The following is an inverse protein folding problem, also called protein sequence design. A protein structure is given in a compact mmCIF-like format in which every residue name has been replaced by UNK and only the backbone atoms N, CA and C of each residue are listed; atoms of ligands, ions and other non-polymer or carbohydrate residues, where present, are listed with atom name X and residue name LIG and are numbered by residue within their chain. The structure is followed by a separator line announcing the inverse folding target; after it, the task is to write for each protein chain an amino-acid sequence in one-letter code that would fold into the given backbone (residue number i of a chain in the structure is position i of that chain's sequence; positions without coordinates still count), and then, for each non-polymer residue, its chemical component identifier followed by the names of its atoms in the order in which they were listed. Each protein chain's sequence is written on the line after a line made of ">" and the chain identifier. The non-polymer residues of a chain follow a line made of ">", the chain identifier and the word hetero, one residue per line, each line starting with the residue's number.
data_IF_931691148060
#
_entry.id   IF_931691148060
#
_cell.length_a   1.000
_cell.length_b   1.000
_cell.length_c   1.000
_cell.angle_alpha   90.00
_cell.angle_beta   90.00
_cell.angle_gamma   90.00
#
_symmetry.space_group_name_H-M   'P 1'
#
loop_
_entity.id
_entity.type
_entity.pdbx_description
1 polymer ?
#
# COMPACT_ATOMS: atom_id res chain seq x y z
N UNK A 1 -6.01 29.76 4.39
CA UNK A 1 -6.91 30.38 5.06
C UNK A 1 -6.63 31.59 6.52
N UNK A 2 -7.08 32.64 6.14
CA UNK A 2 -6.67 33.33 7.11
C UNK A 2 -6.87 33.82 8.34
N UNK A 3 -8.53 33.37 8.40
CA UNK A 3 -8.96 33.49 9.93
C UNK A 3 -8.26 32.69 10.89
N UNK A 4 -8.00 31.36 10.47
CA UNK A 4 -7.52 30.43 11.42
C UNK A 4 -5.59 30.75 11.01
N UNK A 5 -4.97 31.25 10.02
CA UNK A 5 -3.82 31.53 9.90
C UNK A 5 -2.92 29.99 8.87
N UNK A 6 -3.63 29.56 8.70
CA UNK A 6 -3.63 28.11 7.44
C UNK A 6 -3.23 28.50 6.48
N UNK A 7 -2.20 28.21 5.91
CA UNK A 7 -1.76 27.73 4.46
C UNK A 7 -1.54 26.32 3.97
N UNK A 8 -2.45 26.41 3.09
CA UNK A 8 -2.81 24.97 2.44
C UNK A 8 -2.11 25.21 1.12
N UNK A 9 -1.73 23.61 0.92
CA UNK A 9 -1.05 23.53 -0.73
C UNK A 9 -1.58 21.85 -0.94
N UNK A 10 -1.49 21.68 -2.40
CA UNK A 10 -1.53 20.68 -2.86
C UNK A 10 -0.68 19.24 -3.24
N UNK A 11 -0.59 18.34 -3.03
CA UNK A 11 0.49 17.83 -3.23
C UNK A 11 0.18 16.33 -3.59
N UNK A 12 1.23 15.71 -4.77
CA UNK A 12 1.12 14.43 -4.48
C UNK A 12 1.25 13.52 -3.50
N UNK A 13 0.05 12.43 -3.36
CA UNK A 13 -0.23 11.62 -1.57
C UNK A 13 1.31 10.88 -1.03
N UNK A 14 1.96 10.70 -2.45
CA UNK A 14 3.06 10.00 -2.03
C UNK A 14 4.31 10.79 -1.92
N UNK A 15 4.05 12.00 -2.05
CA UNK A 15 5.15 13.20 -1.35
C UNK A 15 4.52 13.75 -0.12
N UNK A 16 3.63 13.54 0.22
CA UNK A 16 3.26 14.52 1.32
C UNK A 16 4.54 13.98 2.46
N UNK A 17 3.86 12.26 2.96
CA UNK A 17 5.70 12.23 3.96
C UNK A 17 6.44 12.50 4.23
N UNK A 18 7.36 13.35 3.01
CA UNK A 18 8.45 14.12 2.53
C UNK A 18 8.88 14.95 2.94
N UNK A 19 7.35 15.47 2.84
CA UNK A 19 7.10 17.50 3.38
C UNK A 19 6.97 17.45 4.20
N UNK A 20 6.22 16.53 5.51
CA UNK A 20 6.33 16.46 6.53
C UNK A 20 7.55 16.31 7.39
N UNK A 21 8.29 14.90 7.14
CA UNK A 21 9.32 14.97 7.75
C UNK A 21 10.19 15.37 7.52
N UNK A 22 10.07 16.36 6.55
CA UNK A 22 11.02 17.15 6.51
C UNK A 22 11.33 18.63 6.65
N UNK A 23 10.11 18.98 7.52
CA UNK A 23 9.69 20.45 7.70
C UNK A 23 9.35 21.41 6.93
N UNK A 24 9.05 20.99 5.59
CA UNK A 24 8.33 21.46 4.61
C UNK A 24 6.82 22.14 5.05
N UNK A 25 6.67 21.34 5.43
CA UNK A 25 4.56 21.42 5.95
C UNK A 25 4.78 20.89 7.37
N UNK A 26 4.13 21.34 8.09
CA UNK A 26 4.09 21.02 9.61
C UNK A 26 2.90 19.95 9.98
N UNK A 27 1.73 19.87 8.90
CA UNK A 27 0.97 18.80 8.82
C UNK A 27 0.86 18.38 7.62
N UNK A 28 0.61 17.17 7.33
CA UNK A 28 0.26 16.30 6.61
C UNK A 28 -1.30 15.71 6.25
N UNK A 29 -1.64 15.74 5.62
CA UNK A 29 -3.58 14.90 5.45
C UNK A 29 -3.10 13.81 4.07
N UNK A 30 -2.76 12.51 4.02
CA UNK A 30 -2.58 10.97 3.45
C UNK A 30 -3.63 9.73 4.04
N UNK A 31 -3.54 9.13 3.28
CA UNK A 31 -4.01 8.14 3.25
C UNK A 31 -3.38 6.91 4.35
N UNK A 32 -3.23 6.04 5.40
CA UNK A 32 -2.50 5.32 6.28
C UNK A 32 -1.59 4.35 5.01
N UNK A 33 -2.25 3.89 4.55
CA UNK A 33 -1.37 3.12 3.29
C UNK A 33 -0.06 3.84 2.96
N UNK A 34 -0.32 5.03 2.35
CA UNK A 34 0.70 5.92 1.96
C UNK A 34 1.77 6.10 3.33
N UNK A 35 1.57 6.26 4.31
CA UNK A 35 2.41 6.75 5.57
C UNK A 35 2.80 5.07 5.83
N UNK A 36 2.27 3.95 5.62
CA UNK A 36 2.79 2.37 5.86
C UNK A 36 4.19 2.62 4.67
N UNK A 37 3.38 2.33 3.41
CA UNK A 37 4.38 2.19 2.31
C UNK A 37 5.92 2.81 2.64
N UNK A 38 5.69 4.48 2.88
CA UNK A 38 6.97 5.48 2.82
C UNK A 38 8.12 5.26 3.83
N UNK A 39 7.29 4.23 5.34
CA UNK A 39 8.49 4.02 6.06
C UNK A 39 9.39 5.17 7.12
N UNK A 40 8.88 6.39 6.78
CA UNK A 40 9.36 7.62 7.26
C UNK A 40 8.95 7.95 8.71
N UNK A 41 9.97 8.04 9.57
CA UNK A 41 9.37 8.57 10.77
C UNK A 41 8.71 9.54 11.27
N UNK A 42 7.00 9.51 11.09
CA UNK A 42 6.31 10.69 11.06
C UNK A 42 5.31 9.84 12.48
N UNK A 43 4.66 11.14 12.95
CA UNK A 43 3.45 10.86 14.32
C UNK A 43 2.36 10.94 13.51
N UNK A 44 1.30 10.39 13.56
CA UNK A 44 -0.17 9.84 13.41
C UNK A 44 -0.48 10.40 14.13
N UNK A 45 -1.45 11.99 14.21
CA UNK A 45 -1.77 12.54 15.18
C UNK A 45 -3.29 12.57 15.13
N UNK A 46 -4.32 12.11 14.17
CA UNK A 46 -5.42 11.98 13.79
C UNK A 46 -5.59 11.29 13.17
N UNK A 47 -7.21 9.95 13.48
CA UNK A 47 -7.41 9.43 12.70
C UNK A 47 -8.88 10.41 12.30
N UNK A 48 -8.81 10.70 10.86
CA UNK A 48 -10.01 11.27 9.87
C UNK A 48 -11.44 10.29 9.90
N UNK A 49 -11.29 9.36 10.18
CA UNK A 49 -12.63 8.15 9.86
C UNK A 49 -13.27 8.27 8.38
N UNK A 50 -12.12 8.66 7.46
CA UNK A 50 -12.71 8.74 6.69
C UNK A 50 -12.13 7.51 5.37
N UNK A 51 -12.79 7.16 4.27
CA UNK A 51 -11.71 6.25 3.06
C UNK A 51 -11.36 5.02 3.61
N UNK A 52 -11.96 4.63 4.41
CA UNK A 52 -11.86 3.24 4.89
C UNK A 52 -12.03 2.03 3.44
N UNK A 53 -10.57 1.65 3.89
CA UNK A 53 -10.22 0.66 2.96
C UNK A 53 -9.62 -0.92 3.45
N UNK A 54 -8.83 -1.63 2.47
CA UNK A 54 -8.51 -3.27 2.99
C UNK A 54 -7.42 -3.26 2.31
N UNK A 55 -5.86 -3.06 2.77
CA UNK A 55 -5.00 -4.21 2.07
C UNK A 55 -5.59 -5.50 1.90
N UNK A 56 -5.27 -6.10 0.90
CA UNK A 56 -5.75 -7.87 0.65
C UNK A 56 -4.71 -8.21 -0.63
N UNK A 57 -4.11 -9.48 0.03
CA UNK A 57 -3.63 -10.42 -0.96
C UNK A 57 -4.86 -11.14 -1.76
N UNK A 58 -4.28 -10.65 -3.32
CA UNK A 58 -5.42 -11.47 -4.14
C UNK A 58 -4.79 -11.99 -5.60
N UNK A 59 -5.57 -13.27 -5.88
CA UNK A 59 -4.97 -14.14 -6.87
C UNK A 59 -6.01 -14.60 -7.92
N UNK A 60 -5.82 -15.47 -8.06
CA UNK A 60 -7.10 -16.88 -9.34
C UNK A 60 -6.89 -18.01 -7.88
N UNK A 61 -7.66 -18.77 -7.88
CA UNK A 61 -7.88 -19.67 -7.21
C UNK A 61 -6.78 -20.69 -6.85
N UNK A 62 -6.29 -20.96 -8.46
CA UNK A 62 -5.34 -21.93 -7.87
C UNK A 62 -4.01 -21.40 -7.33
N UNK A 63 -3.88 -20.21 -7.46
CA UNK A 63 -2.81 -19.71 -6.08
C UNK A 63 -2.89 -19.79 -4.74
N UNK A 64 -4.38 -20.17 -4.46
CA UNK A 64 -4.05 -20.24 -3.29
C UNK A 64 -3.39 -21.33 -2.01
N UNK A 65 -3.50 -22.66 -3.21
CA UNK A 65 -2.33 -23.50 -2.38
C UNK A 65 -1.24 -23.44 -2.73
N UNK A 66 -0.68 -22.22 -3.54
CA UNK A 66 0.78 -22.49 -3.49
C UNK A 66 1.32 -21.37 -2.31
N UNK A 67 0.26 -20.34 -2.04
CA UNK A 67 0.10 -19.86 -0.41
C UNK A 67 0.37 -20.72 0.80
N UNK A 68 -0.62 -21.17 0.77
CA UNK A 68 -0.73 -21.65 1.73
C UNK A 68 0.70 -23.06 2.43
N UNK A 69 1.40 -23.53 1.23
CA UNK A 69 2.19 -24.47 1.03
C UNK A 69 3.53 -23.97 1.23
N UNK A 70 3.69 -23.03 1.61
CA UNK A 70 5.10 -22.19 1.72
C UNK A 70 5.82 -22.21 0.38
N UNK A 71 5.53 -22.65 -0.76
CA UNK A 71 6.45 -22.06 -2.23
C UNK A 71 6.51 -20.94 -2.57
N UNK A 72 7.33 -20.95 -3.16
CA UNK A 72 8.45 -19.40 -3.65
C UNK A 72 7.61 -18.79 -4.50
N UNK A 73 6.62 -18.08 -4.03
CA UNK A 73 6.04 -16.82 -5.08
C UNK A 73 6.05 -15.49 -5.46
N UNK A 74 5.42 -14.72 -6.62
CA UNK A 74 6.04 -13.56 -6.70
C UNK A 74 4.52 -12.79 -6.30
N UNK A 75 5.17 -12.11 -5.76
CA UNK A 75 3.70 -10.82 -5.34
C UNK A 75 4.12 -9.26 -5.88
N UNK A 76 3.37 -9.02 -7.05
CA UNK A 76 3.44 -7.71 -7.83
C UNK A 76 1.84 -6.90 -6.91
N UNK A 77 2.91 -5.76 -6.57
CA UNK A 77 2.05 -4.70 -5.37
C UNK A 77 2.93 -3.34 -6.43
N UNK A 78 2.10 -2.31 -6.01
CA UNK A 78 2.15 -1.00 -5.50
C UNK A 78 2.54 -0.93 -4.67
N UNK A 79 2.77 -1.64 -3.34
CA UNK A 79 3.38 -1.07 -1.93
C UNK A 79 4.02 -2.03 -1.85
N UNK A 80 5.43 -2.10 -2.44
CA UNK A 80 6.10 -3.16 -2.05
C UNK A 80 6.86 -3.19 -0.51
N UNK A 81 7.11 -2.27 0.06
CA UNK A 81 6.87 -2.30 1.82
C UNK A 81 6.00 -2.70 2.53
N UNK A 82 5.15 -2.44 2.38
CA UNK A 82 3.41 -3.25 2.84
C UNK A 82 3.63 -4.72 2.70
N UNK A 83 3.80 -5.02 1.52
CA UNK A 83 3.24 -6.68 1.15
C UNK A 83 4.77 -7.60 1.76
N UNK A 84 5.99 -6.77 1.73
CA UNK A 84 7.57 -7.46 2.14
C UNK A 84 6.74 -7.47 3.94
N UNK A 85 6.61 -6.89 4.58
CA UNK A 85 5.96 -6.58 6.06
C UNK A 85 5.30 -7.28 6.24
N UNK A 86 3.88 -7.96 5.63
CA UNK A 86 3.21 -8.85 5.79
C UNK A 86 3.93 -9.93 5.26
N UNK A 87 4.22 -10.35 4.49
CA UNK A 87 4.79 -11.99 4.37
C UNK A 87 5.94 -12.24 4.37
N UNK A 88 7.08 -10.95 5.14
CA UNK A 88 8.47 -11.25 6.05
C UNK A 88 7.79 -11.83 7.85
N UNK A 89 7.04 -10.87 8.15
CA UNK A 89 7.21 -10.62 9.29
C UNK A 89 6.02 -11.13 10.03
N UNK A 90 4.77 -10.88 9.08
CA UNK A 90 3.65 -11.29 9.86
C UNK A 90 3.09 -13.74 9.66
N UNK A 91 3.54 -13.33 8.36
CA UNK A 91 3.58 -15.01 7.65
C UNK A 91 5.04 -15.57 7.56
N UNK A 92 6.00 -14.66 7.82
CA UNK A 92 7.14 -15.52 7.89
C UNK A 92 7.41 -16.63 6.92
N UNK A 93 6.66 -16.19 5.44
CA UNK A 93 7.02 -16.88 4.15
C UNK A 93 8.08 -15.64 3.17
N UNK A 94 9.28 -16.16 2.39
CA UNK A 94 9.40 -15.84 1.36
C UNK A 94 9.11 -15.53 0.86
N UNK A 95 8.96 -14.12 -0.34
CA UNK A 95 8.10 -14.24 -1.42
C UNK A 95 9.13 -13.04 -2.75
N UNK A 96 9.02 -13.38 -3.79
CA UNK A 96 9.77 -12.15 -4.59
C UNK A 96 8.66 -11.15 -4.53
N UNK A 97 8.83 -9.77 -4.23
CA UNK A 97 8.08 -8.72 -4.52
C UNK A 97 8.58 -7.80 -5.91
N UNK A 98 7.44 -7.71 -6.70
CA UNK A 98 7.76 -7.28 -7.63
C UNK A 98 6.29 -5.57 -7.77
N UNK A 99 7.07 -4.40 -7.80
CA UNK A 99 6.80 -3.29 -7.71
C UNK A 99 6.56 -2.81 -8.85
N UNK A 100 5.04 -2.31 -8.73
CA UNK A 100 4.34 -2.07 -10.45
C UNK A 100 3.70 -0.50 -9.66
N UNK A 101 3.39 0.27 -10.97
CA UNK A 101 2.99 1.36 -10.82
C UNK A 101 1.52 1.48 -10.32
N UNK A 102 0.98 0.38 -11.56
CA UNK A 102 -0.44 0.48 -11.43
C UNK A 102 -1.16 -0.32 -12.12
N UNK A 103 -2.11 -0.87 -12.52
CA UNK A 103 -2.67 -2.04 -13.39
C UNK A 103 -2.43 -3.23 -12.31
N UNK A 104 -1.96 -3.40 -11.07
CA UNK A 104 -1.58 -4.22 -10.44
C UNK A 104 -2.23 -5.46 -10.49
N UNK A 105 -3.35 -5.62 -10.77
CA UNK A 105 -4.54 -6.63 -11.28
C UNK A 105 -4.02 -7.43 -12.49
N UNK A 106 -3.89 -6.88 -13.17
CA UNK A 106 -3.06 -7.40 -14.83
C UNK A 106 -1.80 -8.42 -14.37
N UNK A 107 -1.07 -8.46 -13.50
CA UNK A 107 0.21 -9.00 -13.08
C UNK A 107 -0.28 -10.69 -13.23
N UNK A 108 -0.95 -11.09 -12.48
CA UNK A 108 -1.34 -12.41 -12.60
C UNK A 108 -1.94 -13.09 -13.97
N UNK A 109 -2.75 -12.14 -14.58
CA UNK A 109 -3.02 -12.46 -16.03
C UNK A 109 -2.26 -12.72 -17.04
N UNK A 110 -1.32 -11.82 -16.82
CA UNK A 110 0.09 -12.02 -17.21
C UNK A 110 1.44 -12.69 -17.60
N UNK A 111 0.93 -13.52 -16.29
CA UNK A 111 2.38 -14.25 -15.51
C UNK A 111 3.14 -13.92 -14.93
N UNK A 112 3.11 -12.67 -14.92
CA UNK A 112 4.42 -11.31 -14.50
C UNK A 112 4.25 -11.96 -12.77
N UNK A 113 3.45 -12.29 -11.80
CA UNK A 113 3.17 -13.12 -10.31
C UNK A 113 2.14 -13.79 -10.36
N UNK A 114 2.39 -14.68 -9.42
CA UNK A 114 1.12 -15.44 -8.66
C UNK A 114 0.16 -14.70 -7.90
N UNK A 115 0.41 -13.29 -7.39
CA UNK A 115 -0.63 -12.98 -6.44
C UNK A 115 -0.02 -11.52 -6.51
N UNK A 116 -1.42 -10.44 -5.81
CA UNK A 116 -1.17 -9.09 -5.81
C UNK A 116 -1.25 -8.99 -4.63
N UNK A 117 -0.96 -8.09 -3.81
CA UNK A 117 -1.18 -6.79 -2.80
C UNK A 117 -1.75 -5.14 -3.09
N UNK A 118 -3.06 -5.18 -3.19
CA UNK A 118 -3.44 -4.01 -3.34
C UNK A 118 -4.86 -3.60 -2.23
N UNK A 119 -5.20 -2.39 -2.59
CA UNK A 119 -6.05 -1.84 -1.64
C UNK A 119 -7.80 -2.33 -2.44
N UNK A 120 -8.18 -2.51 -1.63
CA UNK A 120 -9.58 -2.96 -1.83
C UNK A 120 -10.71 -2.23 -1.18
N UNK A 121 -11.40 -1.48 -1.69
CA UNK A 121 -12.83 -0.56 -0.97
C UNK A 121 -14.07 -1.37 -1.59
N UNK A 122 -14.18 -1.89 -2.32
CA UNK A 122 -15.41 -2.79 -2.51
C UNK A 122 -15.54 -3.87 -3.12
N UNK A 123 -14.56 -4.22 -3.51
CA UNK A 123 -14.45 -5.38 -4.20
C UNK A 123 -14.06 -5.54 -5.77
N UNK A 124 -14.74 -4.71 -6.41
CA UNK A 124 -15.44 -4.38 -7.68
C UNK A 124 -14.33 -4.71 -8.78
N UNK A 125 -12.95 -4.33 -8.26
CA UNK A 125 -12.20 -4.70 -9.07
C UNK A 125 -11.28 -6.04 -9.16
N UNK A 126 -11.15 -6.83 -8.03
CA UNK A 126 -11.01 -8.03 -7.94
C UNK A 126 -12.46 -8.94 -8.29
N UNK A 127 -13.42 -8.96 -8.91
CA UNK A 127 -14.04 -9.70 -9.97
C UNK A 127 -13.77 -10.06 -11.07
#
# INVERSE_FOLDING_TARGET
>A
NEELGFKFFLSKASDVPTYVELGAADIGVVGKDTILEAGRKLYEVLDLNCGKCRMCVAGPASAKEQLNNGSLIRVASKYPSIAKDYFYNKKHQTVEIIKLNGSVELAPIVGLSEVIVDIVETGSTLR
#
